data_IF_338488864942
#
_entry.id   IF_338488864942
#
_cell.length_a   1.000
_cell.length_b   1.000
_cell.length_c   1.000
_cell.angle_alpha   90.00
_cell.angle_beta   90.00
_cell.angle_gamma   90.00
#
_symmetry.space_group_name_H-M   'P 1'
#
loop_
_entity.id
_entity.type
_entity.pdbx_description
1 polymer ?
#
# COMPACT_ATOMS: atom_id res chain seq x y z
N UNK A 1 14.69 17.82 11.23
CA UNK A 1 13.99 18.92 9.86
C UNK A 1 13.11 19.60 10.99
N UNK A 2 11.97 18.75 11.81
CA UNK A 2 10.60 19.65 12.86
C UNK A 2 11.66 20.87 13.75
N UNK A 3 13.01 21.19 13.78
CA UNK A 3 13.21 21.57 14.61
C UNK A 3 12.79 23.07 14.96
N UNK A 4 12.32 24.08 13.89
CA UNK A 4 11.59 25.02 14.14
C UNK A 4 10.95 25.17 12.83
N UNK A 5 9.67 26.06 12.93
CA UNK A 5 8.33 26.19 12.35
C UNK A 5 9.11 27.13 10.80
N UNK A 6 8.42 27.19 9.60
CA UNK A 6 8.96 27.94 8.07
C UNK A 6 10.49 27.40 7.78
N UNK A 7 11.24 26.14 8.59
CA UNK A 7 12.29 25.49 7.80
C UNK A 7 11.57 24.72 7.21
N UNK A 8 12.40 24.41 5.62
CA UNK A 8 12.24 23.97 4.79
C UNK A 8 12.93 22.80 4.79
N UNK A 9 12.42 21.50 4.05
CA UNK A 9 13.45 20.48 3.42
C UNK A 9 12.72 19.96 2.30
N UNK A 10 14.00 19.73 1.27
CA UNK A 10 13.53 19.17 0.16
C UNK A 10 12.74 17.50 0.28
N UNK A 11 11.78 17.17 -0.87
CA UNK A 11 11.37 16.10 -0.83
C UNK A 11 11.03 15.48 -2.07
N UNK A 12 10.96 14.20 -2.49
CA UNK A 12 10.61 13.56 -2.94
C UNK A 12 9.42 12.66 -2.79
N UNK A 13 8.61 12.30 -4.01
CA UNK A 13 6.77 11.49 -3.79
C UNK A 13 6.57 11.24 -4.67
N UNK A 14 6.34 9.92 -4.78
CA UNK A 14 5.98 8.86 -5.66
C UNK A 14 4.49 8.28 -4.75
N UNK A 15 3.75 8.36 -6.37
CA UNK A 15 2.40 7.96 -5.97
C UNK A 15 2.38 6.25 -6.71
N UNK A 16 1.52 5.43 -6.43
CA UNK A 16 1.30 3.99 -7.15
C UNK A 16 -0.11 3.49 -6.82
N UNK A 17 -0.35 2.60 -7.61
CA UNK A 17 -1.50 1.81 -7.34
C UNK A 17 -0.37 0.68 -6.63
N UNK A 18 -1.36 -0.81 -6.01
CA UNK A 18 -0.72 -1.51 -5.63
C UNK A 18 -0.60 -3.00 -6.09
N UNK A 19 -1.65 -3.44 -6.56
CA UNK A 19 -1.90 -4.83 -7.44
C UNK A 19 -1.49 -5.12 -8.39
N UNK A 20 -1.65 -3.86 -9.73
CA UNK A 20 -1.11 -3.72 -10.85
C UNK A 20 0.30 -3.62 -11.25
N UNK A 21 0.81 -4.04 -12.48
CA UNK A 21 1.74 -4.03 -13.38
C UNK A 21 1.93 -2.58 -13.81
N UNK A 22 3.51 -2.53 -14.40
CA UNK A 22 3.74 -1.43 -14.62
C UNK A 22 3.16 -0.71 -16.42
N UNK A 23 1.71 -1.52 -16.61
CA UNK A 23 1.47 -0.96 -18.02
C UNK A 23 -0.19 -0.58 -17.80
N UNK A 24 -0.48 -1.06 -16.34
CA UNK A 24 -2.39 -1.07 -16.37
C UNK A 24 -2.43 0.34 -16.00
N UNK A 25 -3.78 0.47 -16.31
CA UNK A 25 -4.71 1.80 -16.25
C UNK A 25 -4.88 2.34 -15.17
N UNK A 26 -4.39 3.64 -15.02
CA UNK A 26 -4.67 4.67 -13.16
C UNK A 26 -5.43 4.53 -12.85
N UNK A 27 -6.61 4.71 -13.01
CA UNK A 27 -8.33 4.67 -12.82
C UNK A 27 -8.72 3.55 -12.51
N UNK A 28 -8.28 2.49 -11.37
CA UNK A 28 -8.76 1.27 -11.03
C UNK A 28 -9.27 1.80 -9.37
N UNK A 29 -9.97 0.81 -9.18
CA UNK A 29 -10.20 0.52 -7.67
C UNK A 29 -9.25 -0.11 -7.05
N UNK A 30 -8.17 0.42 -6.07
CA UNK A 30 -7.17 -0.33 -5.40
C UNK A 30 -6.95 0.95 -4.19
N UNK A 31 -5.91 0.55 -3.67
CA UNK A 31 -4.91 1.20 -2.43
C UNK A 31 -4.23 2.42 -3.45
N UNK A 32 -4.37 3.72 -2.59
CA UNK A 32 -2.95 4.27 -3.64
C UNK A 32 -1.85 4.58 -2.67
N UNK A 33 -0.36 3.89 -3.38
CA UNK A 33 0.41 4.06 -3.02
C UNK A 33 0.95 5.96 -2.72
N UNK A 34 1.53 6.65 -1.25
CA UNK A 34 1.50 7.81 -1.02
C UNK A 34 3.15 7.60 -0.27
N UNK A 35 4.29 7.40 -0.85
CA UNK A 35 5.60 7.24 -0.33
C UNK A 35 6.67 8.65 -0.39
N UNK A 36 6.61 9.32 0.75
CA UNK A 36 7.68 10.59 0.87
C UNK A 36 8.62 10.38 1.50
N UNK A 37 10.02 10.63 0.68
CA UNK A 37 11.01 11.09 1.09
C UNK A 37 11.61 12.19 1.52
N UNK A 38 11.83 12.31 2.85
CA UNK A 38 12.55 13.98 3.05
C UNK A 38 14.34 14.07 3.43
N UNK A 39 14.68 14.71 2.65
CA UNK A 39 16.38 15.02 2.36
C UNK A 39 16.87 15.70 3.43
N UNK A 40 17.19 15.57 4.85
CA UNK A 40 17.33 16.01 5.94
C UNK A 40 18.86 16.22 6.50
N UNK A 41 19.08 16.98 7.09
CA UNK A 41 20.91 16.90 7.54
C UNK A 41 20.80 16.13 8.30
N UNK A 42 20.65 15.12 8.80
CA UNK A 42 20.80 13.97 9.58
C UNK A 42 20.52 12.62 8.76
N UNK A 43 20.25 12.86 7.45
CA UNK A 43 19.77 11.62 6.37
C UNK A 43 18.16 11.66 5.97
N UNK A 44 18.09 10.43 5.33
CA UNK A 44 16.70 10.66 4.73
C UNK A 44 16.03 9.93 5.42
N UNK A 45 14.91 10.61 5.45
CA UNK A 45 13.39 9.97 6.28
C UNK A 45 12.50 9.50 5.74
N UNK A 46 12.09 8.12 4.94
CA UNK A 46 11.28 7.70 4.78
C UNK A 46 9.70 7.84 5.21
N UNK A 47 9.08 8.47 4.89
CA UNK A 47 7.62 8.30 5.66
C UNK A 47 6.47 7.86 4.33
N UNK A 48 6.77 5.94 4.32
CA UNK A 48 5.88 5.00 2.99
C UNK A 48 4.61 5.11 3.33
N UNK A 49 3.97 5.53 2.91
CA UNK A 49 2.01 5.83 3.48
C UNK A 49 1.11 5.48 1.92
N UNK A 50 -0.02 5.43 2.61
CA UNK A 50 -0.86 4.78 1.59
C UNK A 50 -1.54 6.19 1.14
N UNK A 51 -2.89 6.09 0.77
CA UNK A 51 -4.24 6.88 0.52
C UNK A 51 -4.82 6.56 1.67
N UNK A 52 -5.23 5.76 2.41
CA UNK A 52 -5.76 5.24 4.07
C UNK A 52 -5.22 5.34 5.20
N UNK A 53 -5.57 5.45 5.91
CA UNK A 53 -5.18 5.40 7.12
C UNK A 53 -5.40 3.97 7.93
N UNK A 54 -5.91 2.86 7.50
CA UNK A 54 -5.56 1.90 8.30
C UNK A 54 -5.24 0.84 6.46
N UNK A 55 -4.71 -0.56 6.79
CA UNK A 55 -4.71 -1.95 6.48
C UNK A 55 -5.70 -2.72 6.43
N UNK A 56 -5.29 -4.07 5.49
CA UNK A 56 -5.95 -4.94 5.44
C UNK A 56 -5.94 -6.01 6.28
N UNK A 57 -4.30 -5.92 6.84
CA UNK A 57 -3.67 -7.60 7.75
C UNK A 57 -3.29 -6.47 8.83
N UNK A 58 -2.83 -6.62 10.31
CA UNK A 58 -2.22 -6.62 11.26
C UNK A 58 -1.05 -7.70 10.85
N UNK A 59 -0.67 -8.58 10.46
CA UNK A 59 0.60 -9.78 10.88
C UNK A 59 1.33 -9.90 9.63
N UNK A 60 2.35 -9.02 9.73
CA UNK A 60 3.20 -8.86 7.72
C UNK A 60 3.57 -10.27 7.33
N UNK A 61 3.53 -11.71 8.24
CA UNK A 61 3.75 -13.10 7.54
C UNK A 61 2.23 -13.49 6.65
N UNK A 62 0.86 -12.85 6.45
CA UNK A 62 -0.10 -12.83 5.67
C UNK A 62 0.04 -11.51 4.62
N UNK A 63 1.33 -11.53 4.25
CA UNK A 63 1.27 -9.79 3.26
C UNK A 63 1.71 -10.41 2.26
N UNK A 64 2.34 -11.61 1.96
CA UNK A 64 2.77 -12.37 0.70
C UNK A 64 1.38 -13.14 -0.01
N UNK A 65 0.57 -13.59 1.01
CA UNK A 65 -0.44 -14.37 0.25
C UNK A 65 -1.73 -13.39 0.07
N UNK A 66 -1.84 -12.24 0.79
CA UNK A 66 -2.63 -11.05 0.50
C UNK A 66 -2.24 -10.44 -1.01
N UNK A 67 -1.02 -10.13 -1.06
CA UNK A 67 -0.73 -9.82 -2.74
C UNK A 67 -0.78 -10.86 -3.85
N UNK A 68 -0.93 -12.08 -3.43
CA UNK A 68 -0.98 -13.41 -4.18
C UNK A 68 -2.30 -12.96 -4.49
N UNK A 69 -3.35 -13.15 -3.80
CA UNK A 69 -4.47 -13.11 -3.52
C UNK A 69 -5.71 -12.01 -4.48
N UNK A 70 -4.88 -11.04 -4.40
CA UNK A 70 -4.83 -9.45 -5.05
C UNK A 70 -4.46 -9.65 -6.71
N UNK A 71 -3.31 -10.43 -7.23
CA UNK A 71 -2.51 -10.35 -8.45
C UNK A 71 -3.42 -11.17 -9.18
N UNK A 72 -2.55 -12.49 -10.12
CA UNK A 72 -2.92 -13.24 -11.15
C UNK A 72 -3.10 -14.69 -10.76
N UNK A 73 -4.23 -15.25 -11.25
CA UNK A 73 -4.03 -16.84 -10.97
C UNK A 73 -2.69 -17.37 -11.43
N UNK A 74 -2.02 -18.24 -10.95
CA UNK A 74 -0.95 -19.44 -11.68
C UNK A 74 -1.09 -19.94 -12.41
N UNK A 75 -2.52 -20.40 -12.59
CA UNK A 75 -3.05 -21.29 -13.77
C UNK A 75 -3.34 -20.52 -15.04
N UNK A 76 -4.35 -19.50 -15.00
CA UNK A 76 -4.98 -18.46 -15.92
C UNK A 76 -3.94 -17.13 -16.38
N UNK A 77 -3.13 -16.55 -15.45
CA UNK A 77 -3.05 -16.00 -15.55
C UNK A 77 -3.69 -14.05 -15.40
N UNK A 78 -5.04 -14.26 -15.31
CA UNK A 78 -5.65 -13.68 -14.90
C UNK A 78 -6.58 -12.99 -13.46
N UNK A 79 -7.06 -12.07 -13.82
CA UNK A 79 -7.42 -11.49 -12.28
C UNK A 79 -8.57 -12.84 -11.54
N UNK A 80 -8.69 -12.91 -10.13
CA UNK A 80 -9.53 -13.88 -10.00
C UNK A 80 -10.23 -13.05 -8.92
N UNK A 81 -11.61 -13.03 -8.55
CA UNK A 81 -12.18 -12.56 -7.80
C UNK A 81 -12.62 -13.61 -6.76
N UNK A 82 -12.40 -14.78 -7.32
CA UNK A 82 -12.94 -15.90 -5.93
C UNK A 82 -11.88 -15.82 -5.25
N UNK A 83 -10.07 -15.91 -5.54
CA UNK A 83 -9.29 -15.98 -5.06
C UNK A 83 -9.17 -14.92 -4.03
N UNK A 84 -9.40 -13.68 -4.53
CA UNK A 84 -9.44 -11.86 -3.69
C UNK A 84 -10.31 -12.55 -2.88
N UNK A 85 -11.65 -12.36 -3.08
CA UNK A 85 -12.71 -12.33 -1.79
C UNK A 85 -12.77 -13.92 -0.91
N UNK A 86 -12.20 -14.56 -1.35
CA UNK A 86 -11.69 -16.19 -0.21
C UNK A 86 -10.59 -15.44 0.28
N UNK A 87 -10.21 -14.77 0.24
CA UNK A 87 -8.97 -14.54 0.80
C UNK A 87 -9.29 -13.40 2.12
N UNK A 88 -10.59 -12.52 1.57
CA UNK A 88 -10.53 -11.38 2.88
C UNK A 88 -12.00 -11.94 3.62
N UNK A 89 -12.43 -12.77 2.90
CA UNK A 89 -13.19 -13.40 3.95
C UNK A 89 -13.11 -14.42 4.85
N UNK A 90 -12.24 -15.13 4.45
CA UNK A 90 -11.17 -15.40 5.90
C UNK A 90 -10.26 -14.99 6.95
N UNK A 91 -10.22 -13.58 6.26
CA UNK A 91 -9.40 -12.56 7.49
C UNK A 91 -10.33 -11.35 7.99
N UNK A 92 -11.39 -11.57 8.75
CA UNK A 92 -12.60 -10.83 8.71
C UNK A 92 -11.25 -9.25 9.13
N UNK A 93 -10.21 -8.90 9.43
CA UNK A 93 -9.33 -8.26 9.87
C UNK A 93 -9.59 -7.22 8.79
N UNK A 94 -9.51 -7.71 7.59
CA UNK A 94 -9.61 -6.93 6.66
C UNK A 94 -10.62 -5.90 6.16
N UNK A 95 -12.12 -6.31 7.37
CA UNK A 95 -13.23 -6.05 6.63
C UNK A 95 -13.21 -3.87 7.20
N UNK A 96 -12.43 -3.36 7.89
CA UNK A 96 -12.16 -2.15 7.96
C UNK A 96 -11.80 -1.74 6.39
N UNK A 97 -10.82 -1.96 5.79
CA UNK A 97 -9.67 -1.46 5.13
C UNK A 97 -10.85 -1.85 3.87
N UNK A 98 -10.96 -3.09 3.66
CA UNK A 98 -11.94 -3.08 2.61
C UNK A 98 -13.37 -2.44 2.47
N UNK A 99 -13.94 -1.71 3.26
CA UNK A 99 -14.71 -0.77 3.26
C UNK A 99 -14.57 0.27 2.61
N UNK A 100 -13.36 1.18 3.37
CA UNK A 100 -12.66 1.82 2.79
C UNK A 100 -12.55 1.92 1.18
N UNK A 101 -11.62 0.95 0.49
CA UNK A 101 -11.22 0.06 -0.77
C UNK A 101 -12.82 0.21 -1.65
N UNK A 102 -14.15 0.12 -1.07
CA UNK A 102 -15.42 -0.25 -2.06
C UNK A 102 -15.98 0.88 -1.53
N UNK A 103 -15.64 1.97 -0.74
CA UNK A 103 -15.87 3.38 -0.62
C UNK A 103 -15.96 4.59 -2.12
N UNK A 104 -16.27 5.39 -1.99
CA UNK A 104 -16.04 6.53 -3.52
C UNK A 104 -14.75 6.30 -3.32
N UNK A 105 -14.20 6.74 -2.35
CA UNK A 105 -12.26 6.86 -2.29
C UNK A 105 -11.25 5.71 -2.50
N UNK A 106 -11.94 4.83 -3.17
CA UNK A 106 -11.64 3.55 -4.23
C UNK A 106 -10.46 3.94 -5.27
N UNK A 107 -11.23 4.95 -5.89
CA UNK A 107 -10.84 5.48 -7.30
C UNK A 107 -10.92 6.98 -6.97
N UNK A 108 -9.98 7.53 -6.03
CA UNK A 108 -9.42 9.10 -6.46
C UNK A 108 -9.63 9.25 -7.70
N UNK A 109 -9.56 10.85 -7.98
CA UNK A 109 -9.73 11.62 -9.51
C UNK A 109 -8.15 12.32 -9.84
N UNK A 110 -7.40 11.60 -9.84
CA UNK A 110 -5.97 11.99 -9.78
C UNK A 110 -5.44 11.45 -8.00
N UNK A 111 -3.76 11.79 -8.42
CA UNK A 111 -3.17 11.67 -7.13
C UNK A 111 -3.56 12.96 -6.01
N UNK A 112 -3.49 14.35 -6.52
CA UNK A 112 -4.28 15.13 -6.39
C UNK A 112 -5.10 15.43 -5.10
N UNK A 113 -5.86 14.67 -5.51
CA UNK A 113 -7.56 14.85 -4.64
C UNK A 113 -7.48 13.45 -3.92
N UNK A 114 -6.68 12.77 -2.75
CA UNK A 114 -6.51 11.59 -2.58
C UNK A 114 -5.55 12.73 -0.60
N UNK A 115 -6.03 12.35 0.43
CA UNK A 115 -5.32 11.83 1.38
C UNK A 115 -4.44 11.08 1.45
N UNK A 116 -3.39 11.46 2.22
CA UNK A 116 -2.38 10.30 2.41
C UNK A 116 -2.41 10.11 3.80
N UNK A 117 -1.59 8.93 4.32
CA UNK A 117 -1.41 8.81 5.93
C UNK A 117 0.06 7.70 6.01
N UNK A 118 0.47 8.09 7.30
CA UNK A 118 1.62 6.65 7.74
C UNK A 118 1.24 5.56 8.08
N UNK A 119 -0.26 5.14 8.23
CA UNK A 119 -1.26 4.22 8.49
C UNK A 119 -0.73 3.62 9.44
N UNK A 120 0.79 3.00 9.85
CA UNK A 120 1.16 2.59 10.68
C UNK A 120 1.25 3.70 11.95
N UNK A 121 1.65 3.10 13.32
CA UNK A 121 1.69 3.97 14.63
C UNK A 121 3.34 3.87 14.65
N UNK A 122 3.85 5.46 15.06
CA UNK A 122 5.43 5.45 14.90
C UNK A 122 5.51 5.46 16.47
N UNK A 123 6.62 5.85 16.77
CA UNK A 123 7.48 6.49 18.06
C UNK A 123 7.99 7.96 17.36
N UNK A 124 7.91 8.62 18.15
CA UNK A 124 8.77 10.21 18.43
C UNK A 124 9.41 10.19 19.82
N UNK A 125 10.66 11.01 19.92
CA UNK A 125 11.40 10.72 20.76
C UNK A 125 12.32 12.66 20.80
N UNK A 126 11.76 12.79 21.84
CA UNK A 126 12.16 14.21 22.13
C UNK A 126 13.55 14.85 22.60
N UNK A 127 14.20 15.96 23.04
CA UNK A 127 15.37 15.84 23.46
C UNK A 127 15.59 15.11 24.83
N UNK A 128 14.79 15.00 25.43
CA UNK A 128 14.71 14.63 26.71
C UNK A 128 14.92 13.06 27.08
N UNK A 129 14.67 12.01 25.81
CA UNK A 129 14.41 10.90 25.62
C UNK A 129 12.90 10.32 25.86
N UNK A 130 11.99 11.23 26.41
CA UNK A 130 10.82 10.84 26.61
C UNK A 130 10.06 10.76 25.27
N UNK A 131 9.39 9.45 25.29
CA UNK A 131 8.58 8.76 24.21
C UNK A 131 7.02 9.06 24.17
N UNK A 132 6.63 9.18 22.87
CA UNK A 132 5.08 9.33 22.49
C UNK A 132 4.87 8.38 21.08
N UNK A 133 3.58 8.20 20.89
CA UNK A 133 3.55 7.36 19.85
C UNK A 133 2.77 8.32 19.16
N UNK A 134 2.99 8.39 17.60
CA UNK A 134 1.95 8.83 16.94
C UNK A 134 1.44 8.60 15.57
N UNK A 135 0.67 9.27 14.80
CA UNK A 135 -0.16 8.65 13.49
C UNK A 135 -0.01 9.83 12.58
N UNK A 136 0.95 9.74 10.98
CA UNK A 136 0.79 10.74 10.57
C UNK A 136 -0.05 10.71 9.76
N UNK A 137 -0.87 11.97 9.56
CA UNK A 137 -1.56 12.31 8.49
C UNK A 137 -1.39 13.33 7.57
N UNK A 138 -2.03 13.45 5.87
CA UNK A 138 -1.51 14.66 5.13
C UNK A 138 -2.57 14.46 4.41
N UNK A 139 -3.43 15.57 4.68
CA UNK A 139 -4.62 16.11 4.06
C UNK A 139 -4.60 17.06 2.68
N UNK A 140 -4.86 16.65 1.41
CA UNK A 140 -4.99 17.39 0.87
C UNK A 140 -5.85 18.52 0.70
N UNK A 141 -4.85 19.58 -0.07
CA UNK A 141 -5.74 21.54 0.29
C UNK A 141 -6.61 21.07 -0.54
N UNK A 142 -6.58 20.72 -1.93
CA UNK A 142 -7.44 20.85 -3.08
C UNK A 142 -8.59 19.54 -2.85
N UNK A 143 -9.19 19.38 -1.92
CA UNK A 143 -9.94 18.85 -1.26
C UNK A 143 -10.10 17.33 -1.93
N UNK A 144 -11.18 16.03 -1.41
CA UNK A 144 -11.21 14.67 -1.58
C UNK A 144 -12.07 14.74 -3.19
N UNK A 145 -11.73 13.98 -4.17
CA UNK A 145 -12.59 14.01 -4.83
C UNK A 145 -12.53 12.58 -5.58
N UNK A 146 -13.27 11.96 -5.88
CA UNK A 146 -13.39 10.00 -6.38
C UNK A 146 -13.79 10.36 -8.21
N UNK A 147 -13.78 9.24 -8.48
CA UNK A 147 -14.50 8.34 -9.56
C UNK A 147 -15.46 7.60 -9.85
N UNK A 148 -16.57 7.74 -10.71
CA UNK A 148 -17.57 6.39 -10.65
C UNK A 148 -16.66 5.45 -11.13
N UNK A 149 -17.20 4.24 -11.16
CA UNK A 149 -16.95 2.81 -11.64
C UNK A 149 -16.80 2.82 -12.92
N UNK A 150 -18.07 3.83 -13.82
CA UNK A 150 -18.38 3.83 -14.95
C UNK A 150 -17.44 5.02 -15.66
N UNK A 151 -17.41 5.78 -15.05
CA UNK A 151 -15.89 7.10 -15.90
C UNK A 151 -14.76 6.23 -15.51
N UNK A 152 -14.54 5.73 -14.55
CA UNK A 152 -13.07 4.88 -14.44
C UNK A 152 -12.94 4.12 -15.00
N UNK A 153 -13.58 3.13 -15.43
CA UNK A 153 -13.56 2.22 -17.22
C UNK A 153 -13.56 3.01 -18.23
N UNK A 154 -14.39 4.14 -18.22
CA UNK A 154 -13.70 4.72 -19.56
C UNK A 154 -12.65 5.20 -19.70
N UNK A 155 -12.34 5.81 -18.70
CA UNK A 155 -10.71 6.44 -18.48
C UNK A 155 -9.84 5.42 -18.91
N UNK A 156 -10.06 4.78 -18.18
CA UNK A 156 -9.38 3.19 -18.54
C UNK A 156 -8.51 2.78 -20.02
N UNK A 157 -9.56 3.05 -20.71
CA UNK A 157 -9.56 2.72 -22.17
C UNK A 157 -9.38 3.82 -23.09
N UNK A 158 -9.55 5.14 -22.32
CA UNK A 158 -9.08 6.41 -23.16
C UNK A 158 -7.54 6.99 -22.68
N UNK A 159 -7.39 6.97 -21.66
CA UNK A 159 -6.04 7.38 -21.18
C UNK A 159 -5.68 6.36 -20.02
N UNK A 160 -4.97 5.37 -19.99
CA UNK A 160 -4.46 4.42 -18.84
C UNK A 160 -3.38 5.38 -18.14
N UNK A 161 -2.75 6.52 -18.38
CA UNK A 161 -1.79 7.13 -17.45
C UNK A 161 -2.18 8.22 -16.81
N UNK A 162 -4.03 8.50 -16.69
CA UNK A 162 -4.90 10.05 -16.29
C UNK A 162 -4.36 10.27 -15.30
N UNK A 163 -3.92 9.56 -14.17
CA UNK A 163 -3.67 10.32 -12.78
C UNK A 163 -1.66 10.56 -13.27
N UNK A 164 -1.22 9.82 -13.92
CA UNK A 164 0.69 10.53 -13.78
C UNK A 164 0.52 11.87 -14.58
N UNK A 165 -0.59 12.11 -15.92
CA UNK A 165 -0.81 12.99 -16.76
C UNK A 165 -1.15 14.68 -15.97
N UNK A 166 -2.58 13.87 -14.98
CA UNK A 166 -2.88 14.79 -14.50
C UNK A 166 -2.03 15.65 -13.03
N UNK A 167 -0.95 14.91 -12.69
CA UNK A 167 -0.16 15.12 -11.74
C UNK A 167 0.94 16.24 -12.32
N UNK A 168 1.60 15.86 -13.49
CA UNK A 168 3.01 16.17 -14.21
C UNK A 168 2.25 17.26 -15.02
N UNK A 169 1.17 17.85 -15.71
CA UNK A 169 0.47 18.54 -16.06
C UNK A 169 -0.13 19.70 -15.40
N UNK A 170 -0.73 19.78 -13.72
CA UNK A 170 -0.50 20.31 -13.06
C UNK A 170 0.61 21.13 -12.37
N UNK A 171 1.39 20.23 -12.30
CA UNK A 171 3.15 20.81 -11.23
C UNK A 171 3.77 21.61 -12.64
N UNK A 172 3.48 21.86 -14.18
CA UNK A 172 4.44 21.95 -15.62
C UNK A 172 3.57 23.08 -15.33
N UNK A 173 2.35 23.44 -15.43
CA UNK A 173 1.59 24.62 -15.26
C UNK A 173 1.55 25.13 -14.02
N UNK A 174 2.45 25.15 -12.93
CA UNK A 174 2.41 26.25 -11.45
C UNK A 174 1.33 25.83 -10.59
N UNK A 175 0.01 24.77 -11.16
CA UNK A 175 -0.77 24.34 -10.00
C UNK A 175 -0.26 23.35 -9.70
N UNK A 176 0.62 23.70 -8.11
CA UNK A 176 1.43 23.16 -7.56
C UNK A 176 -0.02 22.24 -6.43
N UNK A 177 0.27 20.96 -6.53
CA UNK A 177 -0.41 20.37 -5.39
C UNK A 177 0.20 20.53 -3.93
N UNK A 178 -0.58 20.96 -2.71
CA UNK A 178 -0.20 21.07 -1.84
C UNK A 178 -1.14 19.83 -0.83
N UNK A 179 0.02 19.54 0.44
CA UNK A 179 -0.74 18.90 1.64
C UNK A 179 -0.34 19.18 2.81
N UNK A 180 -1.30 19.35 3.52
CA UNK A 180 -1.63 19.97 4.97
C UNK A 180 -0.91 18.72 5.91
N UNK A 181 0.17 18.60 6.85
CA UNK A 181 0.97 17.68 7.31
C UNK A 181 0.32 17.80 8.75
N UNK A 182 -0.35 16.41 9.43
CA UNK A 182 -0.72 16.73 10.94
C UNK A 182 -0.01 15.31 11.60
N UNK A 183 -0.47 15.23 13.06
CA UNK A 183 0.07 14.23 13.73
C UNK A 183 -0.98 14.17 15.06
N UNK A 184 -1.96 12.79 14.85
CA UNK A 184 -2.07 12.68 16.48
C UNK A 184 -1.22 11.75 17.45
N UNK A 185 -1.18 12.40 18.74
CA UNK A 185 0.00 12.21 19.85
C UNK A 185 -0.87 11.40 20.73
N UNK A 186 -0.06 10.04 21.26
CA UNK A 186 -0.66 9.28 22.51
C UNK A 186 0.36 8.61 23.04
N UNK A 187 0.62 9.12 24.38
CA UNK A 187 1.13 9.07 25.15
C UNK A 187 1.81 6.82 25.44
N UNK A 188 2.82 6.82 25.78
CA UNK A 188 2.88 5.29 26.95
C UNK A 188 1.79 5.24 27.81
N UNK A 189 1.02 5.77 28.38
CA UNK A 189 -0.16 5.67 29.79
C UNK A 189 -0.95 5.13 28.68
N UNK A 190 -1.37 6.10 27.71
CA UNK A 190 -2.80 6.60 26.92
C UNK A 190 -2.39 5.16 26.21
N UNK A 191 -1.18 4.53 25.72
CA UNK A 191 -1.39 3.28 24.77
C UNK A 191 -1.90 2.35 25.47
N UNK A 192 -1.48 2.26 27.10
CA UNK A 192 -1.85 0.90 27.99
C UNK A 192 -3.29 0.79 28.26
N UNK A 193 -4.48 1.69 28.26
CA UNK A 193 -5.24 2.06 28.33
C UNK A 193 -6.42 2.20 27.81
N UNK A 194 -6.36 2.20 26.49
CA UNK A 194 -6.35 2.21 25.14
C UNK A 194 -7.35 1.08 24.85
N UNK A 195 -8.69 0.94 24.45
CA UNK A 195 -9.58 -0.06 24.05
C UNK A 195 -9.34 -0.89 23.17
N UNK A 196 -8.42 -0.73 22.11
CA UNK A 196 -8.40 -1.37 21.42
C UNK A 196 -6.64 -1.33 21.02
N UNK A 197 -5.75 -2.45 20.52
CA UNK A 197 -4.55 -1.84 20.14
C UNK A 197 -3.93 -1.16 19.38
N UNK A 198 -3.61 0.04 19.94
CA UNK A 198 -3.20 1.05 19.25
C UNK A 198 -1.68 0.77 18.12
N UNK A 199 -1.79 -0.07 18.34
CA UNK A 199 -0.28 -1.08 17.02
C UNK A 199 -1.41 -1.70 16.03
N UNK A 200 -2.21 -2.38 15.87
CA UNK A 200 -2.77 -2.61 15.25
C UNK A 200 -3.30 -1.56 13.86
N UNK A 201 -2.66 -1.82 12.81
CA UNK A 201 -2.71 -0.67 11.69
C UNK A 201 -4.13 -1.18 10.75
N UNK A 202 -4.95 -2.05 11.39
CA UNK A 202 -6.28 -1.99 11.24
C UNK A 202 -7.05 -1.59 11.62
N UNK A 203 -6.66 -0.28 12.87
CA UNK A 203 -7.30 0.44 13.82
C UNK A 203 -6.52 2.20 13.55
N UNK A 204 -8.01 3.05 13.27
CA UNK A 204 -7.72 4.65 13.51
C UNK A 204 -7.17 4.65 14.98
N UNK A 205 -7.08 5.62 15.36
CA UNK A 205 -7.41 6.77 16.96
C UNK A 205 -8.60 7.77 16.30
N UNK A 206 -9.54 7.26 17.29
CA UNK A 206 -10.54 8.51 17.11
C UNK A 206 -10.21 9.83 17.05
N UNK A 207 -10.42 10.78 16.08
CA UNK A 207 -9.88 11.77 15.93
C UNK A 207 -10.51 13.27 17.62
N UNK A 208 -11.76 12.51 17.67
CA UNK A 208 -12.35 12.99 19.12
C UNK A 208 -11.18 13.09 20.30
N UNK A 209 -10.58 11.71 20.58
CA UNK A 209 -9.53 11.05 21.50
C UNK A 209 -8.65 12.17 21.06
N UNK A 210 -8.00 11.87 19.97
CA UNK A 210 -6.95 12.46 19.65
C UNK A 210 -6.75 13.14 18.52
N UNK A 211 -7.12 14.50 18.87
CA UNK A 211 -7.06 15.89 17.84
C UNK A 211 -5.83 15.57 16.90
N UNK A 212 -6.02 16.36 15.57
CA UNK A 212 -5.00 16.58 14.30
C UNK A 212 -3.88 17.65 14.78
N UNK A 213 -3.45 17.60 14.79
CA UNK A 213 -2.12 18.85 15.16
C UNK A 213 -1.50 19.44 14.33
N UNK A 214 -1.60 20.39 13.77
CA UNK A 214 -0.65 20.73 12.44
C UNK A 214 0.81 20.74 12.85
N UNK A 215 1.87 20.24 11.90
CA UNK A 215 2.88 20.86 11.31
C UNK A 215 3.59 20.84 10.48
N UNK A 216 2.60 21.64 9.88
CA UNK A 216 3.66 21.69 8.44
C UNK A 216 2.96 21.24 6.99
N UNK A 217 3.37 21.65 5.85
CA UNK A 217 2.70 21.25 4.36
C UNK A 217 3.69 20.69 3.59
N UNK A 218 3.60 19.91 3.07
CA UNK A 218 4.59 19.47 1.56
C UNK A 218 3.98 20.03 0.37
N UNK A 219 4.66 20.55 -1.05
CA UNK A 219 4.13 21.36 -2.20
C UNK A 219 5.18 20.60 -3.07
N UNK A 220 4.36 19.98 -4.18
CA UNK A 220 5.39 19.27 -5.59
C UNK A 220 5.31 20.52 -6.45
N UNK A 221 6.33 20.83 -6.51
CA UNK A 221 6.57 22.01 -7.32
C UNK A 221 7.90 21.83 -8.68
N UNK A 222 8.04 20.62 -8.69
CA UNK A 222 9.21 20.13 -9.58
C UNK A 222 8.85 18.52 -10.29
N UNK A 223 8.52 18.61 -11.68
CA UNK A 223 8.56 17.24 -12.33
C UNK A 223 9.83 16.31 -12.20
N UNK A 224 9.99 15.49 -12.68
CA UNK A 224 11.11 14.67 -12.48
C UNK A 224 11.66 15.41 -14.10
N UNK A 225 13.15 15.22 -14.81
CA UNK A 225 14.02 15.42 -15.59
C UNK A 225 13.81 14.16 -16.68
N UNK A 226 13.98 12.85 -15.67
CA UNK A 226 13.59 11.53 -16.36
C UNK A 226 13.35 10.47 -15.76
N UNK A 227 11.97 10.15 -15.89
CA UNK A 227 11.31 9.22 -15.12
C UNK A 227 12.10 8.09 -14.35
N UNK A 228 12.53 7.41 -15.18
CA UNK A 228 13.49 6.26 -14.70
C UNK A 228 14.10 6.43 -13.53
N UNK A 229 15.18 7.43 -13.91
CA UNK A 229 16.38 7.77 -12.94
C UNK A 229 15.65 8.10 -11.65
N UNK A 230 14.33 8.94 -11.70
CA UNK A 230 13.82 9.70 -10.37
C UNK A 230 12.74 9.58 -9.90
N UNK A 231 11.82 8.71 -10.78
CA UNK A 231 10.39 7.57 -10.41
C UNK A 231 10.64 6.45 -10.09
N UNK A 232 11.46 5.49 -11.43
CA UNK A 232 11.84 4.33 -11.04
C UNK A 232 13.01 3.43 -10.51
N UNK A 233 13.59 4.18 -10.26
CA UNK A 233 15.25 3.64 -9.38
C UNK A 233 14.90 4.19 -8.03
N UNK A 234 13.78 5.42 -7.70
CA UNK A 234 13.10 5.93 -6.77
C UNK A 234 13.43 4.76 -5.55
N UNK A 235 13.95 4.65 -4.35
CA UNK A 235 13.07 3.99 -3.46
C UNK A 235 13.04 4.67 -1.97
N UNK A 236 11.71 3.70 -1.58
CA UNK A 236 11.41 3.96 -0.14
C UNK A 236 11.88 3.50 0.85
N UNK A 237 12.26 3.07 2.18
CA UNK A 237 12.59 2.14 3.54
C UNK A 237 11.96 2.59 4.54
N UNK A 238 10.76 2.07 5.30
CA UNK A 238 10.52 2.34 6.36
C UNK A 238 11.57 2.20 7.64
N UNK A 239 12.69 1.38 7.18
CA UNK A 239 13.89 1.48 8.34
C UNK A 239 14.80 2.82 8.09
N UNK A 240 14.21 3.77 6.88
CA UNK A 240 15.10 5.30 6.71
C UNK A 240 14.30 5.90 7.55
N UNK A 241 14.79 6.16 8.79
CA UNK A 241 14.61 7.17 10.34
C UNK A 241 15.67 7.71 10.20
N UNK A 242 15.77 8.67 10.69
CA UNK A 242 16.45 10.02 11.21
C UNK A 242 16.29 10.40 13.17
N UNK A 243 17.33 10.89 13.69
CA UNK A 243 16.91 10.78 15.17
C UNK A 243 15.60 11.64 15.47
N UNK A 244 15.21 10.82 16.88
CA UNK A 244 13.68 11.62 17.05
C UNK A 244 12.51 11.04 16.56
N UNK A 245 12.68 10.11 15.41
CA UNK A 245 11.88 9.60 15.04
C UNK A 245 11.87 7.55 14.96
N UNK A 246 11.02 6.91 14.99
CA UNK A 246 11.62 5.50 15.08
C UNK A 246 9.84 4.54 14.63
N UNK A 247 10.23 3.67 14.82
CA UNK A 247 9.19 2.37 14.57
C UNK A 247 8.48 2.39 15.98
N UNK A 248 7.23 1.26 16.15
CA UNK A 248 6.68 1.16 16.90
C UNK A 248 6.47 0.31 16.68
N UNK A 249 6.05 -0.96 17.69
CA UNK A 249 5.70 -2.38 17.92
C UNK A 249 4.43 -2.79 16.77
N UNK A 250 4.26 -2.10 15.91
CA UNK A 250 3.03 -2.31 15.03
C UNK A 250 3.91 -3.75 14.25
N UNK A 251 3.51 -5.05 14.38
CA UNK A 251 4.04 -5.91 13.55
C UNK A 251 3.96 -5.75 11.44
N UNK A 252 2.97 -5.40 11.47
CA UNK A 252 3.16 -4.97 9.95
C UNK A 252 4.20 -3.76 9.45
N UNK A 253 4.70 -2.87 10.48
CA UNK A 253 5.82 -2.01 10.30
C UNK A 253 6.82 -2.76 10.58
N UNK A 254 7.16 -4.04 11.71
CA UNK A 254 8.19 -4.12 11.88
C UNK A 254 8.66 -5.33 10.71
N UNK A 255 7.19 -6.05 10.09
CA UNK A 255 8.22 -6.62 8.65
C UNK A 255 8.37 -5.98 7.66
N UNK A 256 7.96 -4.64 7.69
CA UNK A 256 8.46 -3.55 6.85
C UNK A 256 9.91 -2.79 6.78
N UNK A 257 10.35 -2.91 7.77
CA UNK A 257 11.69 -2.62 8.29
C UNK A 257 12.82 -3.58 7.49
N UNK A 258 12.59 -5.10 7.84
CA UNK A 258 13.31 -5.45 6.65
C UNK A 258 13.33 -5.52 5.41
N UNK A 259 11.58 -5.61 4.62
CA UNK A 259 11.08 -6.47 3.49
C UNK A 259 11.77 -4.90 2.54
N UNK A 260 11.65 -4.00 2.90
CA UNK A 260 11.71 -2.75 1.47
C UNK A 260 13.37 -2.71 1.12
N UNK A 261 14.25 -2.93 1.79
CA UNK A 261 15.71 -2.98 1.79
C UNK A 261 15.78 -4.32 1.01
N UNK A 262 15.45 -5.26 1.27
CA UNK A 262 15.54 -6.93 0.81
C UNK A 262 15.35 -6.60 -0.79
N UNK A 263 14.16 -6.03 -0.97
CA UNK A 263 13.42 -5.98 -2.46
C UNK A 263 14.53 -5.19 -3.25
N UNK A 264 15.31 -3.98 -2.52
CA UNK A 264 15.60 -3.18 -3.11
C UNK A 264 17.13 -3.53 -3.37
N UNK A 265 17.86 -4.63 -2.99
CA UNK A 265 18.55 -5.07 -3.06
C UNK A 265 18.37 -5.79 -4.69
N UNK A 266 17.34 -6.56 -4.19
CA UNK A 266 17.30 -7.54 -5.51
C UNK A 266 16.41 -6.67 -6.89
N UNK A 267 15.98 -5.71 -6.55
CA UNK A 267 15.73 -4.58 -7.47
C UNK A 267 16.34 -3.80 -8.08
N UNK A 268 17.61 -2.88 -8.06
CA UNK A 268 18.27 -2.26 -8.13
C UNK A 268 19.94 -2.44 -8.05
N UNK A 269 20.19 -3.61 -7.02
CA UNK A 269 21.14 -4.09 -6.48
C UNK A 269 21.41 -3.16 -4.87
N UNK A 270 22.68 -3.78 -4.65
CA UNK A 270 23.71 -3.57 -3.65
C UNK A 270 24.10 -2.19 -2.95
N UNK A 271 24.03 -1.41 -4.79
CA UNK A 271 24.77 0.00 -4.12
C UNK A 271 23.28 0.73 -4.52
N UNK A 272 22.02 0.13 -4.61
CA UNK A 272 21.00 1.86 -5.11
C UNK A 272 21.07 2.98 -4.73
N UNK A 273 21.80 3.54 -3.15
CA UNK A 273 21.86 4.02 -2.29
C UNK A 273 22.80 4.87 -3.29
N UNK A 274 23.70 5.12 -4.16
CA UNK A 274 24.65 5.29 -4.89
C UNK A 274 23.98 6.32 -6.28
N UNK A 275 22.45 5.52 -6.58
CA UNK A 275 21.79 6.29 -7.68
C UNK A 275 21.24 7.85 -6.73
N UNK A 276 21.53 9.42 -7.87
CA UNK A 276 20.94 10.27 -7.47
C UNK A 276 19.92 10.61 -5.95
N UNK A 277 18.80 10.09 -6.69
CA UNK A 277 17.67 10.21 -6.68
C UNK A 277 17.51 9.75 -5.21
N UNK A 278 18.04 8.60 -4.61
CA UNK A 278 18.26 7.64 -3.62
C UNK A 278 19.35 8.30 -2.27
N UNK A 279 20.58 9.16 -3.03
CA UNK A 279 21.70 9.47 -1.75
C UNK A 279 21.05 10.58 -0.81
N UNK A 280 21.76 9.88 0.22
CA UNK A 280 21.78 11.46 0.85
C UNK A 280 22.50 12.60 0.92
N UNK A 281 21.95 14.02 1.48
CA UNK A 281 22.30 15.21 1.71
C UNK A 281 23.40 15.48 2.01
N UNK A 282 24.24 14.33 2.89
CA UNK A 282 25.25 14.41 4.11
C UNK A 282 26.18 13.31 3.26
N UNK A 283 27.31 12.98 3.28
CA UNK A 283 28.13 11.83 3.16
C UNK A 283 28.21 11.53 3.93
N UNK A 284 27.93 10.21 4.02
CA UNK A 284 27.36 9.00 4.32
C UNK A 284 28.89 8.73 5.30
N UNK A 285 28.77 7.94 6.69
CA UNK A 285 29.73 7.92 7.25
C UNK A 285 29.44 6.51 7.75
N UNK A 286 30.05 5.50 6.74
CA UNK A 286 29.63 3.94 7.02
C UNK A 286 30.65 2.84 6.65
N UNK A 287 31.18 1.49 6.87
CA UNK A 287 31.65 1.01 6.53
C UNK A 287 31.17 -0.28 5.77
N UNK A 288 30.35 0.43 4.43
CA UNK A 288 29.58 -0.53 3.24
C UNK A 288 30.84 -0.43 2.66
N UNK A 289 31.38 -1.39 1.74
CA UNK A 289 32.74 -1.47 0.91
C UNK A 289 32.34 -2.04 -0.52
N UNK A 290 32.56 -2.12 -1.69
CA UNK A 290 32.29 -3.10 -3.03
C UNK A 290 31.23 -3.33 -2.90
N UNK A 291 30.63 -4.45 -3.93
CA UNK A 291 29.40 -4.66 -4.20
C UNK A 291 29.39 -4.58 -6.33
N UNK A 292 28.14 -5.00 -6.58
CA UNK A 292 28.46 -4.93 -8.07
C UNK A 292 28.05 -3.17 -8.21
N UNK A 293 28.37 -2.61 -9.37
CA UNK A 293 28.16 -0.83 -9.47
C UNK A 293 28.94 0.11 -9.10
N UNK A 294 29.99 -0.63 -8.13
CA UNK A 294 30.24 0.51 -7.08
C UNK A 294 30.83 1.94 -7.63
N UNK A 295 30.92 2.81 -8.05
CA UNK A 295 30.83 3.96 -8.15
C UNK A 295 31.62 5.35 -7.89
N UNK A 296 31.29 5.52 -6.53
CA UNK A 296 31.43 6.81 -5.51
C UNK A 296 33.27 6.62 -5.08
N UNK A 297 34.11 5.95 -5.44
CA UNK A 297 35.13 5.61 -5.25
C UNK A 297 35.04 4.68 -4.33
N UNK A 298 34.50 3.92 -3.60
CA UNK A 298 34.38 3.00 -2.81
C UNK A 298 35.10 3.44 -1.33
N UNK A 299 35.23 4.97 -1.14
CA UNK A 299 35.60 5.78 0.58
C UNK A 299 36.91 5.37 0.46
N UNK A 300 37.81 5.55 -0.74
CA UNK A 300 39.06 5.29 -1.07
C UNK A 300 40.06 4.38 -0.52
N UNK A 301 40.99 4.87 0.94
CA UNK A 301 41.35 4.77 1.57
C UNK A 301 40.94 4.40 3.45
N UNK A 302 39.88 5.45 3.43
CA UNK A 302 39.20 5.07 4.65
C UNK A 302 39.05 4.27 5.74
N UNK A 303 39.41 3.40 6.67
CA UNK A 303 39.60 2.01 7.55
C UNK A 303 37.78 1.30 7.33
N UNK A 304 38.52 0.38 6.88
CA UNK A 304 37.20 -0.75 6.64
C UNK A 304 36.28 -1.43 7.88
N UNK A 305 36.91 -1.25 8.94
CA UNK A 305 36.48 -1.96 10.36
C UNK A 305 36.17 -0.94 11.26
N UNK A 306 35.63 -1.17 12.82
CA UNK A 306 35.40 -0.83 13.61
C UNK A 306 35.40 -1.94 14.48
N UNK A 307 35.86 -1.34 15.83
CA UNK A 307 36.31 -0.61 16.63
C UNK A 307 38.30 -0.08 15.63
N UNK A 308 38.52 0.83 15.24
CA UNK A 308 40.02 1.15 15.14
C UNK A 308 40.44 2.49 15.09
N UNK A 309 41.71 2.09 15.18
CA UNK A 309 42.63 3.47 16.01
C UNK A 309 43.22 4.38 14.57
N UNK A 310 42.33 4.65 13.66
CA UNK A 310 42.75 4.81 12.62
C UNK A 310 41.62 6.34 11.68
N UNK A 311 41.10 6.92 12.91
CA UNK A 311 40.00 7.48 12.83
C UNK A 311 39.04 7.22 11.61
N UNK A 312 38.50 5.84 11.50
CA UNK A 312 37.31 6.09 10.68
C UNK A 312 36.14 6.17 11.24
N UNK A 313 34.97 5.80 10.48
CA UNK A 313 33.57 5.97 11.68
C UNK A 313 33.61 5.83 12.86
N UNK A 314 32.93 6.83 13.81
CA UNK A 314 32.50 6.21 14.99
C UNK A 314 31.11 5.73 14.87
N UNK A 315 30.81 5.28 16.43
CA UNK A 315 29.30 5.02 16.92
C UNK A 315 28.75 6.34 17.08
N UNK A 316 27.31 6.77 16.58
CA UNK A 316 26.90 8.00 17.31
C UNK A 316 26.24 7.96 18.36
N UNK A 317 26.72 8.97 19.27
CA UNK A 317 26.23 8.87 20.56
C UNK A 317 25.03 10.18 20.66
N UNK A 318 24.49 10.30 19.42
CA UNK A 318 23.39 10.93 19.41
C UNK A 318 21.87 10.21 19.97
N UNK A 319 22.15 8.20 19.44
CA UNK A 319 21.31 7.58 19.30
C UNK A 319 21.40 7.20 20.50
N UNK A 320 19.76 7.33 21.80
CA UNK A 320 19.94 6.55 22.92
C UNK A 320 19.22 5.57 22.31
N UNK A 321 19.39 4.15 22.57
CA UNK A 321 19.23 2.63 22.79
C UNK A 321 18.05 2.90 23.52
N UNK A 322 16.66 2.52 23.37
CA UNK A 322 15.58 2.53 24.06
C UNK A 322 15.26 1.27 24.56
N UNK A 323 15.68 1.19 25.99
CA UNK A 323 15.34 -0.33 26.08
C UNK A 323 14.21 -0.39 27.08
N UNK A 324 13.34 -1.85 26.32
CA UNK A 324 12.70 -2.08 26.96
C UNK A 324 12.38 -3.15 28.40
N UNK A 325 11.75 -2.89 29.31
CA UNK A 325 11.61 -3.64 29.97
C UNK A 325 10.46 -4.28 31.04
N UNK A 326 10.63 -5.50 31.00
CA UNK A 326 9.13 -6.09 31.55
C UNK A 326 9.26 -7.05 32.28
N UNK A 327 8.55 -7.64 33.33
CA UNK A 327 8.64 -8.47 34.40
C UNK A 327 9.05 -9.85 33.61
N UNK A 328 7.45 -10.29 32.89
CA UNK A 328 8.00 -11.23 32.18
C UNK A 328 7.45 -11.01 30.50
N UNK A 329 8.82 -11.35 29.21
CA UNK A 329 8.24 -11.66 27.68
C UNK A 329 8.23 -12.92 27.79
N UNK A 330 7.19 -13.38 27.34
CA UNK A 330 6.96 -14.51 26.59
C UNK A 330 7.06 -14.33 24.55
N UNK A 331 8.34 -14.85 24.30
CA UNK A 331 8.65 -14.57 22.98
C UNK A 331 7.72 -15.80 22.60
N UNK A 332 6.56 -15.78 21.65
CA UNK A 332 5.59 -16.10 21.21
C UNK A 332 5.22 -15.84 20.03
N UNK A 333 4.28 -16.42 19.46
CA UNK A 333 3.34 -16.17 17.87
C UNK A 333 2.14 -15.51 18.57
N UNK A 334 2.08 -14.74 18.98
CA UNK A 334 0.90 -14.33 19.48
C UNK A 334 -0.40 -13.88 18.13
N UNK A 335 -1.66 -14.60 18.30
CA UNK A 335 -1.98 -15.01 17.23
C UNK A 335 -3.03 -13.36 17.70
N UNK A 336 -3.95 -12.62 16.34
CA UNK A 336 -4.57 -11.40 16.48
C UNK A 336 -5.61 -11.30 15.80
N UNK A 337 -5.83 -13.00 15.25
CA UNK A 337 -7.06 -13.28 14.56
C UNK A 337 -8.65 -12.79 15.29
N UNK A 338 -8.83 -13.14 16.63
CA UNK A 338 -9.84 -12.99 17.26
C UNK A 338 -10.03 -11.34 17.57
N UNK A 339 -9.09 -10.61 17.45
CA UNK A 339 -9.34 -9.54 18.02
C UNK A 339 -10.26 -8.71 17.11
N UNK A 340 -11.29 -7.31 17.68
CA UNK A 340 -12.17 -6.96 17.27
C UNK A 340 -11.83 -6.41 15.33
N UNK A 341 -13.02 -7.00 15.13
CA UNK A 341 -12.65 -6.53 13.75
C UNK A 341 -13.94 -5.75 12.96
N UNK A 342 -14.86 -5.47 13.69
CA UNK A 342 -16.15 -4.88 12.94
C UNK A 342 -16.18 -3.81 14.38
N UNK A 343 -15.69 -3.36 14.91
CA UNK A 343 -16.43 -1.92 16.12
C UNK A 343 -16.09 -1.01 15.12
N UNK A 344 -14.89 -0.41 14.28
CA UNK A 344 -14.41 0.65 13.42
C UNK A 344 -15.36 0.58 12.36
N UNK A 345 -15.23 -0.54 11.71
CA UNK A 345 -15.86 -1.25 10.14
C UNK A 345 -17.45 -0.65 10.25
N UNK A 346 -18.10 -0.74 11.43
CA UNK A 346 -19.56 -0.89 11.87
C UNK A 346 -19.71 1.07 11.88
N UNK A 347 -18.77 1.90 12.53
CA UNK A 347 -18.50 3.25 12.68
C UNK A 347 -18.13 4.23 11.84
N UNK A 348 -17.66 3.49 10.61
CA UNK A 348 -17.22 3.74 9.15
C UNK A 348 -18.71 4.24 8.46
N UNK A 349 -18.96 2.53 8.83
CA UNK A 349 -20.32 2.40 7.55
C UNK A 349 -21.71 3.24 8.38
N UNK A 350 -22.12 3.66 9.32
CA UNK A 350 -22.80 4.22 10.56
C UNK A 350 -23.08 5.60 10.49
N UNK A 351 -21.98 5.77 10.27
CA UNK A 351 -21.71 7.56 10.53
C UNK A 351 -20.52 8.36 9.71
N UNK A 352 -19.84 7.64 9.10
CA UNK A 352 -19.06 8.39 8.44
C UNK A 352 -19.75 8.70 6.79
N UNK A 353 -20.84 6.89 6.02
CA UNK A 353 -20.81 7.26 4.73
C UNK A 353 -22.58 7.88 5.33
N UNK A 354 -23.01 8.46 4.00
CA UNK A 354 -24.20 9.13 4.33
C UNK A 354 -25.24 7.77 3.06
N UNK A 355 -26.76 7.88 2.76
CA UNK A 355 -26.96 6.57 2.61
C UNK A 355 -26.86 6.41 1.02
N UNK A 356 -26.99 7.32 0.13
CA UNK A 356 -26.37 7.28 -1.42
C UNK A 356 -24.80 6.47 -1.67
N UNK A 357 -23.44 7.11 -0.53
CA UNK A 357 -22.18 6.31 -0.33
C UNK A 357 -22.86 4.33 0.53
N UNK A 358 -23.62 4.73 1.44
CA UNK A 358 -24.02 3.01 1.54
C UNK A 358 -24.37 1.99 0.04
N UNK A 359 -25.27 2.49 -0.56
CA UNK A 359 -25.64 1.98 -1.54
C UNK A 359 -24.53 1.89 -2.69
N UNK A 360 -23.27 3.08 -3.03
CA UNK A 360 -22.65 3.00 -4.07
C UNK A 360 -21.65 1.79 -3.54
N UNK A 361 -21.22 2.15 -1.95
CA UNK A 361 -20.56 0.68 -1.30
C UNK A 361 -21.19 -0.60 -2.03
N UNK A 362 -22.47 -0.81 -1.67
CA UNK A 362 -23.12 -1.86 -1.65
C UNK A 362 -22.97 -2.85 -3.05
N UNK A 363 -23.11 -1.62 -4.52
CA UNK A 363 -22.68 -1.72 -5.37
C UNK A 363 -21.74 -2.13 -6.09
N UNK A 364 -20.82 -1.60 -5.30
CA UNK A 364 -19.15 -1.99 -6.01
C UNK A 364 -18.35 -3.27 -4.93
N UNK A 365 -19.31 -3.41 -4.45
CA UNK A 365 -19.03 -4.90 -3.48
C UNK A 365 -19.50 -6.17 -4.67
N UNK A 366 -20.70 -5.83 -4.64
CA UNK A 366 -21.86 -6.62 -5.53
C UNK A 366 -20.96 -6.69 -6.53
N UNK A 367 -20.70 -5.60 -7.50
CA UNK A 367 -20.14 -5.93 -8.18
C UNK A 367 -18.68 -7.01 -8.68
N UNK A 368 -18.09 -7.12 -7.76
CA UNK A 368 -16.69 -7.80 -7.86
C UNK A 368 -17.23 -9.28 -7.34
N UNK A 369 -18.17 -9.46 -6.08
CA UNK A 369 -18.31 -10.42 -5.69
C UNK A 369 -19.40 -11.43 -6.16
N UNK A 370 -20.13 -10.82 -7.38
CA UNK A 370 -20.96 -11.62 -7.95
C UNK A 370 -20.18 -12.43 -8.68
N UNK A 371 -18.88 -12.58 -9.05
CA UNK A 371 -17.59 -13.35 -9.82
C UNK A 371 -17.28 -14.36 -8.77
N UNK A 372 -17.59 -14.55 -7.58
CA UNK A 372 -16.29 -15.68 -6.77
C UNK A 372 -17.89 -16.91 -6.42
N UNK A 373 -17.31 -17.55 -5.85
CA UNK A 373 -18.16 -18.81 -5.51
C UNK A 373 -19.56 -18.79 -4.72
N UNK A 374 -20.46 -19.21 -4.72
CA UNK A 374 -21.24 -19.17 -3.83
C UNK A 374 -21.08 -19.35 -2.37
N UNK A 375 -19.86 -20.17 -1.97
CA UNK A 375 -19.40 -20.43 -0.54
C UNK A 375 -18.98 -19.08 -0.28
N UNK A 376 -18.24 -18.24 -1.09
CA UNK A 376 -17.36 -17.39 -0.59
C UNK A 376 -18.24 -16.40 -0.37
N UNK A 377 -19.37 -16.22 -1.69
CA UNK A 377 -20.74 -14.99 -1.41
C UNK A 377 -21.25 -15.11 0.25
N UNK A 378 -21.42 -16.11 -0.08
CA UNK A 378 -21.97 -16.46 1.45
C UNK A 378 -21.59 -16.32 3.10
N UNK A 379 -20.17 -16.46 3.18
CA UNK A 379 -19.42 -16.41 3.81
C UNK A 379 -18.99 -14.81 4.38
N UNK A 380 -18.59 -14.05 2.65
CA UNK A 380 -18.83 -12.35 2.86
C UNK A 380 -19.94 -11.80 3.23
N UNK A 381 -21.32 -12.39 3.21
CA UNK A 381 -22.13 -11.73 3.71
C UNK A 381 -21.99 -11.60 5.36
N UNK A 382 -22.17 -13.07 5.85
CA UNK A 382 -22.00 -13.28 7.38
C UNK A 382 -20.92 -12.52 7.84
N UNK A 383 -20.09 -12.55 7.24
CA UNK A 383 -18.84 -11.30 7.77
C UNK A 383 -19.51 -9.55 7.95
N UNK A 384 -20.15 -9.33 6.91
CA UNK A 384 -20.81 -8.10 6.59
C UNK A 384 -22.04 -8.42 7.41
N UNK A 385 -22.81 -8.92 8.30
CA UNK A 385 -24.28 -9.00 8.69
C UNK A 385 -23.34 -8.94 9.97
N UNK A 386 -22.20 -9.11 10.65
CA UNK A 386 -21.61 -8.90 11.99
C UNK A 386 -20.94 -7.29 11.92
N UNK A 387 -20.89 -7.21 11.46
CA UNK A 387 -20.61 -5.65 11.28
C UNK A 387 -21.85 -4.32 11.23
N UNK A 388 -22.98 -4.75 10.49
CA UNK A 388 -24.19 -4.00 10.29
C UNK A 388 -25.28 -5.23 9.82
N UNK A 389 -26.45 -5.66 9.97
CA UNK A 389 -27.50 -6.47 9.30
C UNK A 389 -27.68 -5.24 8.09
N UNK A 390 -28.11 -3.97 8.03
CA UNK A 390 -28.23 -3.27 6.62
C UNK A 390 -27.31 -3.27 5.70
N UNK A 391 -25.99 -3.40 5.87
CA UNK A 391 -25.11 -3.49 5.25
C UNK A 391 -24.78 -4.72 4.44
N UNK A 392 -24.94 -6.39 5.39
CA UNK A 392 -25.35 -7.18 4.54
C UNK A 392 -26.17 -7.42 3.50
N UNK A 393 -27.66 -7.33 4.22
CA UNK A 393 -29.01 -7.07 3.52
C UNK A 393 -28.61 -6.17 1.60
N UNK A 394 -27.82 -4.83 1.72
CA UNK A 394 -28.04 -4.29 0.74
C UNK A 394 -26.83 -4.54 -0.11
N UNK A 395 -26.29 -5.14 0.07
CA UNK A 395 -24.99 -6.35 -0.33
C UNK A 395 -25.46 -7.32 -1.48
N UNK A 396 -26.09 -8.24 -0.52
CA UNK A 396 -26.92 -9.16 -0.75
C UNK A 396 -27.97 -8.74 -1.92
N UNK A 397 -28.98 -7.74 -1.73
CA UNK A 397 -29.87 -7.46 -2.67
C UNK A 397 -29.19 -6.75 -4.01
N UNK A 398 -27.98 -6.27 -4.26
CA UNK A 398 -27.56 -6.00 -5.12
C UNK A 398 -26.89 -7.25 -5.86
N UNK A 399 -26.17 -7.67 -5.05
CA UNK A 399 -25.67 -9.30 -6.03
C UNK A 399 -26.78 -10.44 -6.24
N UNK A 400 -27.67 -10.17 -5.74
CA UNK A 400 -29.20 -10.80 -6.42
C UNK A 400 -29.36 -10.47 -7.53
N UNK A 401 -29.51 -8.93 -7.81
CA UNK A 401 -29.78 -8.31 -9.21
C UNK A 401 -28.70 -8.67 -10.52
N UNK A 402 -27.71 -8.42 -10.08
CA UNK A 402 -26.58 -8.99 -11.00
C UNK A 402 -26.08 -9.93 -11.34
N UNK A 403 -26.56 -11.59 -10.54
CA UNK A 403 -26.80 -12.80 -10.89
C UNK A 403 -27.81 -12.86 -11.59
N UNK A 404 -29.34 -12.10 -11.37
CA UNK A 404 -30.56 -12.56 -12.65
C UNK A 404 -29.99 -11.70 -13.62
N UNK A 405 -29.21 -10.69 -13.58
CA UNK A 405 -28.74 -9.67 -14.96
C UNK A 405 -27.72 -11.14 -15.85
N UNK A 406 -26.57 -11.83 -15.33
CA UNK A 406 -25.66 -12.58 -15.66
C UNK A 406 -26.39 -13.96 -16.19
N UNK A 407 -27.23 -14.00 -15.71
CA UNK A 407 -28.38 -15.58 -16.02
C UNK A 407 -29.57 -14.93 -17.22
N UNK A 408 -29.72 -13.74 -17.50
CA UNK A 408 -29.82 -13.30 -18.72
C UNK A 408 -29.49 -13.25 -19.88
N UNK A 409 -27.61 -13.46 -19.51
CA UNK A 409 -26.96 -13.57 -20.74
C UNK A 409 -26.71 -12.28 -21.65
N UNK A 410 -25.91 -11.67 -21.05
CA UNK A 410 -25.18 -10.23 -22.09
C UNK A 410 -24.42 -11.34 -23.37
N UNK A 411 -25.29 -11.44 -24.63
CA UNK A 411 -24.86 -12.14 -25.21
C UNK A 411 -24.45 -10.50 -26.38
N UNK A 412 -23.00 -10.18 -26.02
CA UNK A 412 -22.75 -9.05 -27.03
C UNK A 412 -22.46 -9.90 -28.19
N UNK A 413 -23.68 -9.24 -29.21
CA UNK A 413 -23.71 -9.73 -30.76
C UNK A 413 -22.01 -9.42 -31.36
N UNK A 414 -21.00 -10.50 -31.72
CA UNK A 414 -19.41 -10.06 -32.41
C UNK A 414 -20.12 -8.87 -33.15
N UNK A 415 -19.66 -8.03 -33.45
CA UNK A 415 -19.64 -7.25 -34.89
C UNK A 415 -19.38 -7.95 -35.26
N UNK A 416 -19.35 -7.99 -36.65
CA UNK A 416 -18.50 -9.02 -38.09
C UNK A 416 -17.69 -8.15 -38.33
N UNK A 417 -16.39 -8.24 -38.31
CA UNK A 417 -15.09 -7.99 -38.47
C UNK A 417 -15.51 -7.77 -40.02
N UNK A 418 -14.66 -6.72 -40.34
CA UNK A 418 -14.59 -6.19 -41.70
C UNK A 418 -13.83 -7.66 -42.48
N UNK A 419 -14.49 -7.87 -43.75
CA UNK A 419 -13.39 -9.10 -44.26
C UNK A 419 -12.44 -8.92 -44.88
N UNK A 420 -11.45 -8.34 -43.97
CA UNK A 420 -10.11 -8.03 -44.54
C UNK A 420 -9.36 -9.33 -44.45
N UNK A 421 -9.82 -10.30 -43.69
CA UNK A 421 -9.20 -11.51 -43.88
C UNK A 421 -10.29 -13.07 -44.82
N UNK A 422 -10.59 -13.56 -45.37
CA UNK A 422 -11.39 -14.79 -46.12
C UNK A 422 -10.85 -15.92 -44.37
N UNK A 423 -12.11 -16.11 -43.67
CA UNK A 423 -12.12 -17.52 -42.94
C UNK A 423 -11.02 -18.23 -42.93
N UNK A 424 -9.93 -19.22 -42.30
CA UNK A 424 -8.95 -19.77 -42.90
C UNK A 424 -10.07 -21.18 -42.83
N UNK A 425 -9.82 -22.05 -43.64
CA UNK A 425 -10.76 -23.38 -43.27
C UNK A 425 -10.16 -24.15 -42.09
N UNK A 426 -10.93 -24.13 -41.12
CA UNK A 426 -11.28 -24.95 -39.86
C UNK A 426 -10.10 -26.13 -40.01
N UNK A 427 -9.08 -26.08 -39.39
CA UNK A 427 -7.74 -26.84 -39.16
C UNK A 427 -8.33 -28.07 -38.19
N UNK A 428 -9.26 -29.35 -38.84
CA UNK A 428 -9.35 -30.48 -37.34
C UNK A 428 -7.79 -30.67 -36.80
N UNK A 429 -7.25 -30.10 -35.25
CA UNK A 429 -6.56 -30.97 -34.99
C UNK A 429 -6.83 -32.40 -34.59
N UNK A 430 -6.14 -33.07 -35.20
CA UNK A 430 -6.63 -34.65 -34.88
C UNK A 430 -5.46 -35.27 -34.20
N UNK A 431 -5.53 -35.41 -32.71
CA UNK A 431 -4.51 -35.40 -32.10
C UNK A 431 -4.31 -37.12 -32.16
N UNK A 432 -3.76 -37.48 -33.73
CA UNK A 432 -3.52 -39.28 -33.53
C UNK A 432 -1.68 -38.73 -32.51
N UNK A 433 -1.77 -39.48 -31.91
CA UNK A 433 -0.44 -38.94 -31.13
C UNK A 433 0.44 -40.24 -32.05
N UNK A 434 1.29 -39.00 -32.55
CA UNK A 434 2.92 -39.84 -33.17
C UNK A 434 3.85 -40.55 -32.45
N UNK A 435 4.23 -41.30 -32.48
CA UNK A 435 5.03 -42.33 -31.67
C UNK A 435 6.34 -40.99 -31.48
N UNK A 436 6.71 -39.72 -32.26
CA UNK A 436 7.81 -38.91 -32.36
C UNK A 436 7.50 -37.94 -30.72
N UNK A 437 6.29 -37.71 -30.13
CA UNK A 437 6.12 -37.01 -28.87
C UNK A 437 5.99 -37.22 -27.52
N UNK A 438 7.20 -37.78 -26.95
CA UNK A 438 7.14 -38.63 -25.86
C UNK A 438 8.42 -37.63 -25.17
N UNK A 439 8.48 -36.32 -25.09
CA UNK A 439 9.20 -35.67 -23.71
C UNK A 439 9.29 -36.28 -22.60
N UNK A 440 10.38 -36.81 -21.81
CA UNK A 440 9.96 -37.64 -20.70
C UNK A 440 9.44 -36.81 -19.51
N UNK A 441 9.64 -35.71 -19.72
CA UNK A 441 8.72 -35.26 -18.44
C UNK A 441 7.42 -34.91 -18.41
N UNK A 442 6.33 -35.28 -19.22
CA UNK A 442 5.38 -35.45 -18.98
C UNK A 442 4.88 -36.99 -18.45
N UNK A 443 5.70 -37.86 -17.68
CA UNK A 443 5.30 -38.73 -16.96
C UNK A 443 5.14 -38.65 -15.53
N UNK A 444 4.04 -37.86 -15.58
CA UNK A 444 3.26 -37.71 -13.96
C UNK A 444 1.99 -38.80 -13.63
N UNK A 445 2.31 -40.10 -13.26
CA UNK A 445 1.28 -40.62 -12.43
C UNK A 445 -0.52 -40.26 -12.91
N UNK A 446 -1.35 -41.16 -13.82
CA UNK A 446 -2.29 -41.39 -13.75
C UNK A 446 -2.33 -43.17 -12.84
N UNK A 447 -1.64 -43.37 -11.84
CA UNK A 447 -2.40 -44.69 -11.35
C UNK A 447 -1.73 -44.42 -9.72
N UNK A 448 -2.83 -44.33 -8.60
CA UNK A 448 -3.47 -45.16 -7.64
C UNK A 448 -5.32 -45.08 -7.78
#
# INVERSE_FOLDING_TARGET
MFSKVGKRTPIAVRFSQVALESGSPDTVRDVRGFAVKFYSEKGNWDLVGNNTPVFFIRDPILFPSFIHALKRNPQTHLRDNNLFWDFLSLRPESLHQQTILFSDRGIPDGYRFMNGYGSNTFKNVNENGEVVFVKYHYKSDQGIRNLSDELAQKLSGLDADYALRDLFESIASENYPVWTMYLQVMTPEQAQHCSFNPFDVTKIWPHNEFPLIEIGRFVLNRNPQNYFAEVEQLVFSPAHFIPGIGPSPDKVLQGRLFSYNDAHYHRLGVNYSQIPVNRTVINSQTYHRDGLMRVDGNMFNEPAHFPNSLGGPEESKVEKFQSYSGDFSVIDKYETRDDDNFTQTRLFYQKVLDDSGRERLAGNIAGSLVNASKEVQTRVLANFEKVDPDYAKRVDKQLQVLEQENAKGMIKEKQPTAPMNPPRAPFKVTMEMSDDVLAPQFRRQCAV
#
